data_IF_326974569736
#
_entry.id   IF_326974569736
#
_cell.length_a   1.000
_cell.length_b   1.000
_cell.length_c   1.000
_cell.angle_alpha   90.00
_cell.angle_beta   90.00
_cell.angle_gamma   90.00
#
_symmetry.space_group_name_H-M   'P 1'
#
loop_
_entity.id
_entity.type
_entity.pdbx_description
1 polymer ?
#
# COMPACT_ATOMS: atom_id res chain seq x y z
N UNK A 1 -3.55 -16.85 4.56
CA UNK A 1 -3.26 -15.81 3.60
C UNK A 1 -1.63 -15.52 3.61
N UNK A 2 -1.28 -15.02 2.33
CA UNK A 2 -0.11 -14.42 1.90
C UNK A 2 -0.18 -13.10 1.42
N UNK A 3 0.62 -12.44 2.12
CA UNK A 3 0.91 -10.53 1.62
C UNK A 3 2.85 -10.64 1.22
N UNK A 4 2.19 -9.77 -0.37
CA UNK A 4 3.25 -9.58 -1.18
C UNK A 4 3.63 -8.50 -0.93
N UNK A 5 4.36 -8.18 -0.13
CA UNK A 5 5.43 -6.62 0.42
C UNK A 5 6.68 -6.30 -0.35
N UNK A 6 6.69 -6.39 -1.76
CA UNK A 6 7.91 -6.52 -2.59
C UNK A 6 7.69 -5.72 -3.57
N UNK A 7 8.70 -4.80 -4.12
CA UNK A 7 8.57 -4.03 -5.43
C UNK A 7 7.28 -4.09 -6.37
N UNK A 8 7.02 -3.27 -7.06
CA UNK A 8 6.04 -3.13 -7.35
C UNK A 8 5.90 -4.25 -9.00
N UNK A 9 7.15 -4.07 -9.23
CA UNK A 9 7.31 -5.08 -11.06
C UNK A 9 7.90 -6.55 -10.67
N UNK A 10 7.98 -6.61 -9.12
CA UNK A 10 8.34 -8.43 -8.64
C UNK A 10 7.03 -8.72 -8.86
N UNK A 11 6.16 -8.45 -8.35
CA UNK A 11 4.34 -8.62 -7.63
C UNK A 11 4.07 -10.25 -8.73
N UNK A 12 3.97 -9.64 -10.15
CA UNK A 12 3.67 -10.86 -11.04
C UNK A 12 4.31 -12.07 -11.20
N UNK A 13 5.67 -11.68 -11.31
CA UNK A 13 6.59 -13.21 -11.10
C UNK A 13 6.70 -13.56 -9.74
N UNK A 14 6.51 -13.29 -8.84
CA UNK A 14 6.34 -13.90 -7.19
C UNK A 14 5.33 -14.33 -7.17
N UNK A 15 4.15 -13.79 -7.57
CA UNK A 15 2.61 -14.24 -7.43
C UNK A 15 2.65 -15.48 -8.32
N UNK A 16 3.47 -16.04 -9.55
CA UNK A 16 3.56 -16.91 -10.86
C UNK A 16 4.43 -17.75 -9.85
N UNK A 17 5.52 -17.52 -9.28
CA UNK A 17 6.33 -19.01 -8.77
C UNK A 17 6.37 -19.21 -7.05
N UNK A 18 4.57 -19.33 -6.65
CA UNK A 18 4.52 -19.56 -5.58
C UNK A 18 3.97 -21.05 -5.49
N UNK A 19 4.70 -21.86 -4.59
CA UNK A 19 4.29 -23.48 -4.68
C UNK A 19 2.69 -23.92 -4.52
N UNK A 20 1.53 -23.37 -4.77
CA UNK A 20 0.55 -23.49 -4.34
C UNK A 20 -0.55 -22.64 -4.77
N UNK A 21 -1.89 -23.41 -4.70
CA UNK A 21 -3.23 -22.44 -5.21
C UNK A 21 -4.23 -21.85 -4.56
N UNK A 22 -5.14 -21.53 -5.10
CA UNK A 22 -6.68 -21.15 -4.79
C UNK A 22 -6.22 -20.90 -2.87
N UNK A 23 -5.26 -20.09 -2.71
CA UNK A 23 -4.69 -19.12 -1.66
C UNK A 23 -5.42 -17.91 -1.95
N UNK A 24 -6.04 -17.07 -0.34
CA UNK A 24 -5.80 -15.60 -0.71
C UNK A 24 -3.98 -15.09 -0.50
N UNK A 25 -3.88 -14.10 -1.75
CA UNK A 25 -2.26 -13.82 -2.11
C UNK A 25 -2.85 -12.17 -2.31
N UNK A 26 -2.46 -11.37 -1.55
CA UNK A 26 -2.51 -9.94 -1.63
C UNK A 26 -1.00 -9.22 -1.76
N UNK A 27 -1.26 -8.05 -2.67
CA UNK A 27 -0.20 -7.39 -3.08
C UNK A 27 -0.39 -6.23 -1.54
N UNK A 28 0.29 -4.96 -1.32
CA UNK A 28 0.63 -3.60 -1.13
C UNK A 28 0.78 -2.85 -1.91
N UNK A 29 0.97 -2.74 -3.29
CA UNK A 29 0.80 -2.01 -3.81
C UNK A 29 0.07 -0.62 -4.14
N UNK A 30 0.43 0.57 -4.18
CA UNK A 30 -0.82 1.79 -4.26
C UNK A 30 -0.94 2.34 -5.54
N UNK A 31 0.02 2.46 -6.60
CA UNK A 31 -0.19 2.77 -7.86
C UNK A 31 0.23 2.04 -9.03
N UNK A 32 1.01 0.66 -8.93
CA UNK A 32 1.09 -0.11 -9.59
C UNK A 32 0.61 -1.63 -9.93
N UNK A 33 -0.16 -1.77 -10.66
CA UNK A 33 -1.01 -3.51 -10.25
C UNK A 33 -2.11 -3.47 -10.02
N UNK A 34 -3.00 -4.02 -11.11
CA UNK A 34 -4.30 -4.16 -10.18
C UNK A 34 -4.57 -5.33 -9.45
N UNK A 35 -5.19 -5.76 -8.91
CA UNK A 35 -5.52 -7.27 -8.43
C UNK A 35 -5.66 -8.32 -9.31
N UNK A 36 -5.11 -7.79 -10.82
CA UNK A 36 -5.07 -9.13 -11.86
C UNK A 36 -3.33 -9.27 -11.85
N UNK A 37 -2.79 -8.41 -11.46
CA UNK A 37 -1.17 -8.68 -11.64
C UNK A 37 -0.34 -9.82 -10.94
N UNK A 38 -1.96 -10.34 -9.80
CA UNK A 38 -1.74 -11.66 -9.22
C UNK A 38 -1.69 -12.37 -10.02
N UNK A 39 -1.25 -14.00 -9.83
CA UNK A 39 -1.53 -14.99 -10.94
C UNK A 39 -3.10 -15.19 -10.75
N UNK A 40 -3.63 -15.97 -11.71
CA UNK A 40 -5.03 -16.30 -11.34
C UNK A 40 -5.17 -17.85 -10.88
N UNK A 41 -4.36 -18.48 -10.82
CA UNK A 41 -4.36 -19.74 -9.85
C UNK A 41 -4.68 -18.95 -8.42
N UNK A 42 -4.79 -18.00 -7.97
CA UNK A 42 -5.30 -17.58 -6.59
C UNK A 42 -6.38 -16.73 -6.63
N UNK A 43 -6.75 -16.52 -4.73
CA UNK A 43 -7.37 -16.01 -4.91
C UNK A 43 -7.09 -14.40 -4.61
N UNK A 44 -6.98 -13.68 -5.18
CA UNK A 44 -5.98 -12.52 -5.80
C UNK A 44 -7.18 -11.13 -4.88
N UNK A 45 -6.09 -10.29 -4.32
CA UNK A 45 -6.54 -8.83 -3.66
C UNK A 45 -5.51 -8.59 -3.56
N UNK A 46 -5.64 -6.99 -3.01
CA UNK A 46 -4.57 -6.05 -2.41
C UNK A 46 -5.78 -5.70 -1.17
N UNK A 47 -4.07 -5.31 -0.30
CA UNK A 47 -3.81 -4.27 1.07
C UNK A 47 -3.18 -3.65 0.98
N UNK A 48 -4.05 -2.27 0.93
CA UNK A 48 -3.07 -1.31 0.63
C UNK A 48 -3.11 -0.33 1.79
N UNK A 49 -2.44 0.10 2.98
CA UNK A 49 -2.44 1.22 3.64
C UNK A 49 -1.65 2.23 2.61
N UNK A 50 -2.70 3.38 2.95
CA UNK A 50 -2.64 4.82 2.41
C UNK A 50 -1.70 5.95 3.54
N UNK A 51 -0.64 5.53 3.19
CA UNK A 51 0.74 5.74 4.66
C UNK A 51 2.27 5.30 3.62
N UNK A 52 2.86 6.46 3.76
CA UNK A 52 4.25 6.24 3.86
C UNK A 52 5.13 5.29 5.12
N UNK A 53 5.68 4.09 4.39
CA UNK A 53 6.10 3.87 5.91
C UNK A 53 7.89 4.19 5.35
N UNK A 54 8.43 4.53 7.45
CA UNK A 54 9.93 4.58 7.46
C UNK A 54 10.36 3.64 8.29
N UNK A 55 11.28 2.86 8.04
CA UNK A 55 12.01 2.27 9.25
C UNK A 55 12.52 2.34 10.37
N UNK A 56 12.14 2.05 11.26
CA UNK A 56 12.20 2.54 12.74
C UNK A 56 10.87 3.79 12.81
N UNK A 57 10.38 4.07 12.67
CA UNK A 57 9.43 4.92 12.82
C UNK A 57 8.24 4.03 13.57
N UNK A 58 7.52 4.36 14.98
CA UNK A 58 6.48 4.42 15.19
C UNK A 58 5.00 4.36 14.22
N UNK A 59 4.34 3.62 13.96
CA UNK A 59 3.14 3.88 12.99
C UNK A 59 1.86 3.77 13.73
N UNK A 60 1.48 4.41 13.88
CA UNK A 60 -0.24 4.25 14.47
C UNK A 60 -1.28 4.20 13.65
N UNK A 61 -1.16 2.73 13.63
CA UNK A 61 -2.43 2.15 12.56
C UNK A 61 -4.09 2.75 12.73
N UNK A 62 -4.67 2.95 13.71
CA UNK A 62 -5.71 3.92 14.06
C UNK A 62 -5.98 4.64 13.28
N UNK A 63 -5.24 5.56 12.60
CA UNK A 63 -5.48 6.64 11.69
C UNK A 63 -4.83 6.40 10.37
N UNK A 64 -4.58 5.48 9.59
CA UNK A 64 -4.10 4.18 8.31
C UNK A 64 -5.61 4.00 7.72
N UNK A 65 -5.73 4.73 6.70
CA UNK A 65 -6.78 3.96 5.99
C UNK A 65 -6.43 2.81 5.60
N UNK A 66 -7.23 1.48 5.49
CA UNK A 66 -6.74 0.63 4.87
C UNK A 66 -7.54 0.14 3.65
N UNK A 67 -6.82 0.68 2.18
CA UNK A 67 -7.83 0.38 1.23
C UNK A 67 -7.39 -1.32 0.72
N UNK A 68 -8.70 -1.88 0.77
CA UNK A 68 -8.77 -3.10 0.24
C UNK A 68 -9.83 -3.09 -1.07
N UNK A 69 -8.99 -4.56 -1.79
CA UNK A 69 -9.72 -4.67 -3.23
C UNK A 69 -9.60 -6.14 -3.59
N UNK A 70 -10.76 -7.24 -4.00
CA UNK A 70 -10.85 -8.33 -4.15
C UNK A 70 -11.68 -8.90 -5.12
N UNK A 71 -10.83 -9.28 -6.05
CA UNK A 71 -12.08 -10.32 -6.90
C UNK A 71 -13.15 -11.21 -6.43
N UNK A 72 -12.97 -11.53 -5.50
CA UNK A 72 -13.68 -12.85 -4.99
C UNK A 72 -14.48 -11.98 -3.68
N UNK A 73 -15.61 -12.44 -3.18
CA UNK A 73 -16.56 -11.79 -2.75
C UNK A 73 -16.26 -12.57 -1.07
N UNK A 74 -15.77 -13.56 -1.46
CA UNK A 74 -15.67 -14.41 0.05
C UNK A 74 -14.48 -14.66 0.64
N UNK A 75 -13.31 -13.04 -0.03
CA UNK A 75 -12.09 -13.44 0.50
C UNK A 75 -11.91 -11.72 1.45
N UNK A 76 -13.31 -11.08 1.00
CA UNK A 76 -13.08 -9.77 1.40
C UNK A 76 -13.07 -10.02 2.84
N UNK A 77 -14.04 -11.01 3.91
CA UNK A 77 -14.49 -10.80 5.03
C UNK A 77 -12.75 -11.11 6.07
N UNK A 78 -11.51 -12.15 5.30
CA UNK A 78 -10.74 -12.20 5.70
C UNK A 78 -9.59 -11.31 5.65
N UNK A 79 -9.95 -10.16 4.61
CA UNK A 79 -9.13 -9.15 4.44
C UNK A 79 -9.56 -7.86 5.36
N UNK A 80 -10.57 -7.98 5.49
CA UNK A 80 -11.48 -6.76 6.65
C UNK A 80 -10.82 -7.22 7.51
N UNK A 81 -11.18 -8.14 8.52
CA UNK A 81 -10.62 -8.91 9.96
C UNK A 81 -9.54 -8.65 10.29
N UNK A 82 -8.40 -8.73 8.81
CA UNK A 82 -6.86 -8.29 8.95
C UNK A 82 -6.84 -6.62 9.69
N UNK A 83 -7.00 -6.18 8.62
CA UNK A 83 -7.29 -4.90 8.26
C UNK A 83 -8.08 -4.17 9.48
N UNK A 84 -9.24 -4.39 10.38
CA UNK A 84 -9.75 -4.10 11.40
C UNK A 84 -8.46 -4.47 12.95
N UNK A 85 -7.92 -5.77 12.32
CA UNK A 85 -6.75 -5.74 13.64
C UNK A 85 -5.59 -4.97 13.84
N UNK A 86 -5.41 -4.57 12.58
CA UNK A 86 -4.20 -3.36 12.42
C UNK A 86 -5.07 -1.89 13.08
N UNK A 87 -6.20 -1.92 13.19
CA UNK A 87 -6.96 -0.53 13.89
C UNK A 87 -7.30 0.40 13.05
N UNK A 88 -6.74 0.56 11.95
CA UNK A 88 -6.98 1.45 11.04
C UNK A 88 -8.83 1.61 10.21
N UNK A 89 -9.05 2.39 9.41
CA UNK A 89 -10.26 2.65 9.23
C UNK A 89 -10.28 2.18 7.80
N UNK A 90 -11.52 1.23 7.24
CA UNK A 90 -10.84 0.57 6.11
C UNK A 90 -11.74 1.24 5.00
N UNK A 91 -11.18 1.20 3.88
CA UNK A 91 -11.95 1.61 2.45
C UNK A 91 -11.82 0.67 1.13
N UNK A 92 -13.27 0.10 0.69
CA UNK A 92 -13.43 -0.37 -0.39
C UNK A 92 -13.19 0.02 -1.13
N UNK A 93 -12.14 -0.43 -2.16
CA UNK A 93 -11.34 0.46 -3.69
C UNK A 93 -11.72 -0.02 -4.48
N UNK A 94 -11.37 0.18 -6.02
CA UNK A 94 -11.30 -0.76 -7.28
C UNK A 94 -9.87 0.15 -7.64
N UNK A 95 -9.16 -0.73 -8.46
CA UNK A 95 -7.67 0.24 -8.97
C UNK A 95 -7.92 1.04 -9.55
N UNK A 96 -8.72 1.66 -10.03
CA UNK A 96 -8.81 3.45 -10.57
C UNK A 96 -8.78 4.34 -9.60
N UNK A 97 -9.93 4.07 -8.67
CA UNK A 97 -9.90 4.84 -6.83
C UNK A 97 -8.54 4.45 -6.23
N UNK A 98 -7.63 3.19 -6.39
CA UNK A 98 -6.77 2.88 -5.30
C UNK A 98 -5.57 4.20 -6.36
N UNK A 99 -5.19 3.82 -7.68
CA UNK A 99 -4.40 4.86 -8.26
C UNK A 99 -4.37 6.19 -7.89
N UNK A 100 -5.88 6.75 -8.25
CA UNK A 100 -5.97 8.29 -7.44
C UNK A 100 -5.57 8.62 -6.52
N UNK A 101 -6.17 8.05 -5.02
CA UNK A 101 -6.13 8.13 -3.98
C UNK A 101 -4.07 8.10 -3.67
N UNK A 102 -3.46 6.50 -4.17
CA UNK A 102 -2.00 6.77 -4.47
C UNK A 102 -1.52 7.71 -4.98
N UNK A 103 -2.03 8.41 -6.34
CA UNK A 103 -1.62 9.67 -6.40
C UNK A 103 -1.71 10.67 -5.51
N UNK A 104 -3.03 11.28 -4.87
CA UNK A 104 -3.01 12.13 -3.79
C UNK A 104 -1.89 11.91 -2.73
N UNK A 105 -1.99 10.98 -2.03
CA UNK A 105 -0.80 10.71 -1.26
C UNK A 105 0.31 10.95 -1.34
N UNK A 106 1.06 10.78 -3.22
CA UNK A 106 2.32 10.73 -3.17
C UNK A 106 2.06 12.94 -2.97
N UNK A 107 1.54 13.02 -3.74
CA UNK A 107 1.65 14.93 -3.33
C UNK A 107 1.46 15.21 -1.86
N UNK A 108 0.71 14.91 -1.40
CA UNK A 108 0.55 15.38 0.53
C UNK A 108 1.80 14.89 0.88
N UNK A 109 2.33 13.37 1.17
CA UNK A 109 3.31 13.47 1.62
C UNK A 109 4.85 13.31 1.04
N UNK A 110 4.87 12.70 0.17
CA UNK A 110 6.75 12.85 -0.76
C UNK A 110 6.82 13.86 -1.33
N UNK A 111 6.21 14.84 -1.87
CA UNK A 111 6.29 15.95 -2.10
C UNK A 111 6.29 16.99 -1.44
N UNK A 112 5.49 17.43 -0.56
CA UNK A 112 5.41 17.79 0.94
C UNK A 112 7.21 17.99 1.66
N UNK A 113 7.52 16.04 2.05
CA UNK A 113 8.73 15.86 2.26
C UNK A 113 9.79 16.52 2.01
N UNK A 114 9.75 16.54 0.30
CA UNK A 114 10.90 17.05 -0.51
C UNK A 114 11.05 18.25 -0.38
N UNK A 115 9.64 19.10 -0.43
CA UNK A 115 9.52 20.82 -0.06
C UNK A 115 10.22 21.00 1.31
N UNK A 116 10.22 20.01 2.33
CA UNK A 116 10.71 20.31 3.55
C UNK A 116 12.15 20.55 3.45
N UNK A 117 12.71 19.63 2.79
CA UNK A 117 14.25 19.26 2.50
C UNK A 117 14.83 20.44 1.97
N UNK A 118 14.13 20.34 0.91
CA UNK A 118 14.63 21.67 0.23
C UNK A 118 14.44 22.76 1.19
N UNK A 119 13.81 22.98 1.48
CA UNK A 119 13.85 24.28 2.55
C UNK A 119 14.57 24.32 3.72
N UNK A 120 15.15 23.39 4.15
CA UNK A 120 16.19 22.96 5.02
C UNK A 120 17.32 23.14 4.34
N UNK A 121 17.63 22.50 3.48
CA UNK A 121 19.20 22.79 2.27
C UNK A 121 19.56 24.19 2.45
N UNK A 122 18.32 25.25 2.01
CA UNK A 122 18.35 26.62 1.54
C UNK A 122 18.64 27.52 2.99
N UNK A 123 18.28 27.12 4.27
CA UNK A 123 18.57 27.59 5.16
C UNK A 123 19.79 27.07 5.89
N UNK A 124 20.24 25.65 5.69
CA UNK A 124 21.52 25.85 6.09
C UNK A 124 22.38 26.41 5.15
N UNK A 125 22.59 26.59 3.30
CA UNK A 125 23.56 26.97 3.35
C UNK A 125 23.69 28.47 3.10
N UNK A 126 22.61 29.06 4.32
CA UNK A 126 22.85 30.36 4.51
C UNK A 126 23.15 31.14 6.35
N UNK A 127 23.20 29.44 6.56
CA UNK A 127 23.50 29.91 7.81
C UNK A 127 22.83 30.11 8.90
N UNK A 128 21.29 30.01 8.47
CA UNK A 128 20.12 30.02 9.31
C UNK A 128 19.93 29.44 9.79
N UNK A 129 20.06 28.78 11.12
CA UNK A 129 19.36 27.52 11.49
C UNK A 129 18.09 27.69 11.60
N UNK A 130 16.85 26.80 11.37
CA UNK A 130 15.31 27.22 11.60
C UNK A 130 15.22 24.90 12.40
#
# INVERSE_FOLDING_TARGET
MYILAVSDDAIAELSEQLPFEDRVVVHTSGGVGGVYDLDKKHRRGVLYPLQSFTKGAELDFANVPMCIETIYKDSYPMLKELALSLGGPIQKVNSDQRRVLHLAAVFVNNFTNQLYRIGHEITESEGGRV
#
